data_IF_079937532026
#
_entry.id   IF_079937532026
#
_cell.length_a   1.000
_cell.length_b   1.000
_cell.length_c   1.000
_cell.angle_alpha   90.00
_cell.angle_beta   90.00
_cell.angle_gamma   90.00
#
_symmetry.space_group_name_H-M   'P 1'
#
loop_
_entity.id
_entity.type
_entity.pdbx_description
1 polymer ?
#
# COMPACT_ATOMS: atom_id res chain seq x y z
N UNK A 1 -16.13 -29.11 0.29
CA UNK A 1 -15.47 -27.69 0.12
C UNK A 1 -14.15 -26.85 0.86
N UNK A 2 -12.80 -27.00 0.06
CA UNK A 2 -12.16 -26.86 0.67
C UNK A 2 -11.96 -25.14 0.71
N UNK A 3 -12.20 -24.07 1.72
CA UNK A 3 -12.01 -23.18 1.48
C UNK A 3 -10.68 -22.34 1.11
N UNK A 4 -10.88 -21.30 0.36
CA UNK A 4 -9.81 -20.28 -0.34
C UNK A 4 -8.13 -19.46 0.68
N UNK A 5 -9.00 -20.15 2.16
CA UNK A 5 -8.07 -19.63 3.32
C UNK A 5 -7.16 -21.11 3.44
N UNK A 6 -7.60 -22.20 2.81
CA UNK A 6 -6.88 -23.59 3.29
C UNK A 6 -6.08 -23.48 2.05
N UNK A 7 -6.24 -23.36 1.06
CA UNK A 7 -5.35 -22.94 -0.27
C UNK A 7 -4.14 -22.50 0.14
N UNK A 8 -4.31 -20.84 0.41
CA UNK A 8 -3.34 -19.71 1.40
C UNK A 8 -2.69 -20.82 2.39
N UNK A 9 -3.06 -21.36 3.26
CA UNK A 9 -2.73 -21.88 4.37
C UNK A 9 -1.52 -23.20 3.81
N UNK A 10 -2.38 -24.00 3.04
CA UNK A 10 -1.45 -25.21 2.12
C UNK A 10 -0.42 -24.44 1.79
N UNK A 11 -0.22 -22.94 0.90
CA UNK A 11 0.54 -22.98 0.37
C UNK A 11 1.95 -22.31 0.96
N UNK A 12 1.23 -21.54 2.36
CA UNK A 12 2.20 -20.67 3.17
C UNK A 12 2.98 -22.28 4.24
N UNK A 13 2.49 -23.23 4.28
CA UNK A 13 3.25 -24.59 4.74
C UNK A 13 3.87 -25.15 3.57
N UNK A 14 4.25 -24.96 2.50
CA UNK A 14 4.51 -26.09 1.69
C UNK A 14 6.11 -25.27 1.05
N UNK A 15 5.98 -24.39 0.94
CA UNK A 15 7.51 -23.55 0.37
C UNK A 15 8.35 -23.05 1.30
N UNK A 16 9.39 -23.36 1.70
CA UNK A 16 10.10 -22.48 2.86
C UNK A 16 10.67 -21.44 2.77
N UNK A 17 10.36 -20.15 0.79
CA UNK A 17 10.49 -19.29 1.07
C UNK A 17 9.35 -18.61 0.94
N UNK A 18 9.92 -17.22 1.53
CA UNK A 18 9.31 -15.95 1.69
C UNK A 18 8.79 -15.09 0.58
N UNK A 19 7.60 -14.57 0.39
CA UNK A 19 7.70 -13.77 -1.18
C UNK A 19 8.62 -12.95 -1.23
N UNK A 20 9.06 -12.46 -0.49
CA UNK A 20 9.91 -10.98 -0.66
C UNK A 20 11.16 -11.98 -1.10
N UNK A 21 11.76 -13.35 -0.84
CA UNK A 21 12.52 -13.96 -1.15
C UNK A 21 12.49 -14.54 -3.04
N UNK A 22 11.45 -14.90 -3.14
CA UNK A 22 10.44 -15.68 -4.20
C UNK A 22 10.93 -13.85 -5.18
N UNK A 23 10.25 -12.86 -4.72
CA UNK A 23 10.68 -11.72 -5.65
C UNK A 23 12.18 -10.80 -5.79
N UNK A 24 13.26 -11.97 -5.25
CA UNK A 24 14.25 -11.58 -5.33
C UNK A 24 14.91 -10.27 -4.71
N UNK A 25 14.00 -10.53 -3.38
CA UNK A 25 14.07 -8.99 -2.69
C UNK A 25 14.83 -9.33 -1.26
N UNK A 26 16.16 -8.76 -1.05
CA UNK A 26 16.74 -9.32 0.24
C UNK A 26 16.11 -8.37 1.32
N UNK A 27 15.71 -8.80 2.15
CA UNK A 27 14.95 -7.96 3.04
C UNK A 27 15.60 -7.39 3.93
N UNK A 28 16.06 -5.86 3.70
CA UNK A 28 16.86 -5.34 4.72
C UNK A 28 16.05 -4.04 5.81
N UNK A 29 16.94 -3.69 6.77
CA UNK A 29 15.68 -2.32 7.50
C UNK A 29 16.49 -1.41 6.38
N UNK A 30 16.11 -0.87 5.46
CA UNK A 30 16.34 0.28 4.11
C UNK A 30 15.14 0.38 3.58
N UNK A 31 15.18 1.54 3.22
CA UNK A 31 13.67 2.13 2.55
C UNK A 31 13.62 1.38 1.12
N UNK A 32 14.53 1.22 0.23
CA UNK A 32 14.65 0.66 -0.96
C UNK A 32 13.85 -1.14 -0.81
N UNK A 33 14.45 -2.04 -0.27
CA UNK A 33 13.85 -3.09 0.06
C UNK A 33 12.55 -3.53 0.83
N UNK A 34 12.20 -2.29 1.76
CA UNK A 34 11.02 -2.22 2.11
C UNK A 34 9.76 -1.56 1.29
N UNK A 35 10.60 -0.79 0.26
CA UNK A 35 9.23 -0.07 -0.36
C UNK A 35 9.18 -1.01 -1.35
N UNK A 36 10.16 -2.40 -2.17
CA UNK A 36 9.54 -3.82 -2.85
C UNK A 36 8.82 -3.95 -2.22
N UNK A 37 8.95 -4.43 -1.16
CA UNK A 37 8.11 -5.30 -0.06
C UNK A 37 6.16 -4.96 -0.33
N UNK A 38 6.62 -3.40 0.16
CA UNK A 38 5.32 -2.94 -0.09
C UNK A 38 4.56 -2.92 -1.19
N UNK A 39 5.18 -2.36 -2.86
CA UNK A 39 4.44 -3.12 -3.49
C UNK A 39 3.83 -4.33 -4.01
N UNK A 40 4.80 -5.42 -3.78
CA UNK A 40 4.62 -6.80 -3.84
C UNK A 40 3.11 -7.13 -3.09
N UNK A 41 3.44 -6.82 -1.67
CA UNK A 41 1.79 -6.64 -1.27
C UNK A 41 0.71 -5.97 -1.17
N UNK A 42 1.08 -4.95 -1.93
CA UNK A 42 0.11 -4.39 -2.67
C UNK A 42 -1.19 -5.25 -3.73
N UNK A 43 0.21 -6.13 -4.85
CA UNK A 43 0.25 -6.86 -6.26
C UNK A 43 -1.03 -8.06 -5.34
N UNK A 44 -0.51 -8.92 -4.17
CA UNK A 44 -0.86 -9.66 -3.14
C UNK A 44 -2.50 -9.37 -2.65
N UNK A 45 -2.69 -8.10 -2.78
CA UNK A 45 -3.98 -7.32 -2.08
C UNK A 45 -5.04 -7.98 -2.83
N UNK A 46 -4.89 -7.72 -4.31
CA UNK A 46 -5.90 -7.71 -5.44
C UNK A 46 -6.53 -9.44 -5.42
N UNK A 47 -6.22 -10.39 -4.73
CA UNK A 47 -6.85 -11.74 -4.84
C UNK A 47 -6.40 -12.38 -6.05
N UNK A 48 -4.99 -12.39 -6.55
CA UNK A 48 -4.55 -13.03 -7.47
C UNK A 48 -3.04 -14.37 -7.13
N UNK A 49 -2.91 -15.29 -8.32
CA UNK A 49 -2.39 -15.94 -7.78
C UNK A 49 -0.91 -15.46 -6.93
N UNK A 50 -0.20 -16.00 -6.43
CA UNK A 50 0.97 -15.51 -6.23
C UNK A 50 2.35 -15.26 -7.13
N UNK A 51 2.22 -16.57 -8.06
CA UNK A 51 3.41 -16.86 -8.75
C UNK A 51 3.41 -15.03 -9.69
N UNK A 52 2.07 -14.53 -10.48
CA UNK A 52 1.65 -13.84 -11.07
C UNK A 52 2.11 -12.61 -10.42
N UNK A 53 1.93 -12.28 -9.00
CA UNK A 53 1.84 -11.16 -8.50
C UNK A 53 3.73 -11.13 -8.19
N UNK A 54 4.58 -11.93 -7.80
CA UNK A 54 5.80 -12.23 -7.86
C UNK A 54 6.48 -11.90 -8.94
N UNK A 55 6.33 -12.23 -10.18
CA UNK A 55 6.69 -11.80 -11.96
C UNK A 55 6.48 -10.54 -12.10
N UNK A 56 4.88 -9.99 -11.87
CA UNK A 56 4.84 -8.50 -11.81
C UNK A 56 5.54 -7.95 -11.23
N UNK A 57 5.92 -8.16 -9.70
CA UNK A 57 7.12 -7.13 -8.99
C UNK A 57 8.33 -7.29 -9.47
N UNK A 58 8.73 -8.46 -10.29
CA UNK A 58 10.64 -8.39 -10.58
C UNK A 58 10.18 -7.61 -11.85
N UNK A 59 8.77 -7.49 -12.82
CA UNK A 59 9.00 -7.02 -14.09
C UNK A 59 9.25 -5.49 -13.80
N UNK A 60 8.43 -4.57 -12.65
CA UNK A 60 8.40 -3.66 -11.92
C UNK A 60 9.97 -3.10 -11.45
N UNK A 61 10.36 -3.79 -11.40
CA UNK A 61 11.88 -3.68 -10.38
C UNK A 61 12.81 -3.79 -11.95
N UNK A 62 12.68 -4.31 -12.26
CA UNK A 62 13.36 -4.75 -13.73
C UNK A 62 13.50 -3.00 -14.71
N UNK A 63 12.11 -2.67 -14.91
CA UNK A 63 11.74 -1.08 -15.10
C UNK A 63 12.34 -0.37 -14.82
N UNK A 64 12.78 -0.68 -13.40
CA UNK A 64 13.39 0.63 -12.24
C UNK A 64 12.66 1.04 -11.40
N UNK A 65 11.36 0.83 -11.05
CA UNK A 65 10.38 0.95 -10.37
C UNK A 65 10.26 0.69 -8.84
N UNK A 66 12.00 0.73 -8.26
CA UNK A 66 12.59 0.18 -6.91
C UNK A 66 12.07 0.99 -6.27
N UNK A 67 11.90 2.07 -5.92
CA UNK A 67 11.54 3.59 -4.74
C UNK A 67 10.96 4.20 -5.30
N UNK A 68 10.22 4.89 -4.25
CA UNK A 68 8.34 6.24 -4.41
C UNK A 68 9.09 6.71 -5.26
N UNK A 69 10.31 7.75 -5.23
CA UNK A 69 10.41 8.37 -6.15
C UNK A 69 10.36 8.19 -7.60
N UNK A 70 11.26 7.40 -7.95
CA UNK A 70 10.93 6.68 -9.32
C UNK A 70 9.97 6.09 -9.70
N UNK A 71 8.90 5.33 -8.93
CA UNK A 71 7.46 5.29 -8.74
C UNK A 71 6.91 6.41 -9.35
N UNK A 72 6.36 7.37 -8.57
CA UNK A 72 5.84 8.36 -8.61
C UNK A 72 6.16 9.85 -9.84
N UNK A 73 7.66 9.70 -10.18
CA UNK A 73 7.88 10.41 -11.39
C UNK A 73 7.48 9.30 -12.89
N UNK A 74 7.49 8.25 -12.88
CA UNK A 74 7.48 7.68 -14.20
C UNK A 74 6.26 7.76 -15.09
N UNK A 75 6.37 7.33 -16.00
CA UNK A 75 4.72 7.39 -16.64
C UNK A 75 3.67 6.76 -16.65
N UNK A 76 2.73 6.98 -16.47
CA UNK A 76 1.61 6.56 -16.27
C UNK A 76 1.86 4.94 -17.21
N UNK A 77 1.76 5.13 -18.50
CA UNK A 77 1.66 3.98 -19.47
C UNK A 77 3.14 3.45 -19.14
N UNK A 78 4.23 3.42 -18.41
CA UNK A 78 5.33 2.85 -18.27
C UNK A 78 5.19 2.13 -17.14
N UNK A 79 4.27 2.39 -16.00
CA UNK A 79 3.68 1.64 -15.06
C UNK A 79 2.98 0.46 -15.53
N UNK A 80 1.66 0.75 -16.68
CA UNK A 80 0.87 -0.09 -17.04
C UNK A 80 1.80 -1.72 -17.88
N UNK A 81 2.42 -0.98 -18.54
CA UNK A 81 3.50 -2.08 -19.64
C UNK A 81 4.16 -2.80 -18.81
N UNK A 82 4.82 -2.46 -17.44
CA UNK A 82 5.59 -2.99 -16.57
C UNK A 82 4.49 -3.91 -15.68
N UNK A 83 3.53 -3.55 -15.27
CA UNK A 83 2.14 -4.52 -14.90
C UNK A 83 1.87 -5.37 -16.57
N UNK A 84 1.83 -5.31 -16.95
CA UNK A 84 1.02 -6.18 -18.49
C UNK A 84 2.25 -7.32 -19.04
N UNK A 85 3.48 -7.12 -18.68
CA UNK A 85 5.02 -8.12 -18.62
C UNK A 85 4.79 -8.92 -17.93
N UNK A 86 4.18 -8.17 -16.82
CA UNK A 86 4.10 -9.40 -15.37
C UNK A 86 3.01 -10.35 -15.31
N UNK A 87 2.08 -10.29 -16.32
CA UNK A 87 0.87 -10.86 -16.56
C UNK A 87 -0.19 -10.40 -15.72
N UNK A 88 -0.36 -9.25 -15.44
CA UNK A 88 -1.22 -8.39 -14.33
C UNK A 88 -1.81 -7.06 -15.42
N UNK A 89 -2.71 -7.99 -16.47
CA UNK A 89 -3.22 -7.01 -17.67
C UNK A 89 -5.07 -7.23 -16.99
N UNK A 90 -5.40 -7.72 -16.03
CA UNK A 90 -6.69 -7.48 -15.70
C UNK A 90 -6.95 -6.36 -14.74
N UNK A 91 -5.93 -5.90 -14.18
CA UNK A 91 -6.39 -4.95 -13.04
C UNK A 91 -4.72 -3.70 -13.26
N UNK A 92 -3.91 -3.68 -14.44
CA UNK A 92 -3.19 -2.89 -14.79
C UNK A 92 -3.30 -1.21 -14.71
N UNK A 93 -3.83 -1.12 -14.88
CA UNK A 93 -4.91 0.40 -15.29
C UNK A 93 -5.00 0.81 -14.07
N UNK A 94 -5.87 -0.06 -13.22
CA UNK A 94 -6.09 0.90 -11.68
C UNK A 94 -4.86 0.77 -10.70
N UNK A 95 -4.36 -0.64 -10.77
CA UNK A 95 -2.94 -0.78 -10.16
C UNK A 95 -2.01 0.24 -10.51
N UNK A 96 -1.60 0.88 -11.56
CA UNK A 96 -0.41 1.90 -12.37
C UNK A 96 -0.83 3.02 -11.35
N UNK A 97 -1.72 3.53 -11.23
CA UNK A 97 -2.63 4.50 -10.49
C UNK A 97 -2.00 4.38 -8.94
N UNK A 98 -2.84 3.20 -8.39
CA UNK A 98 -2.74 2.62 -7.29
C UNK A 98 -0.89 3.23 -7.03
N UNK A 99 -0.07 2.45 -7.66
CA UNK A 99 1.68 2.39 -6.95
C UNK A 99 1.83 3.74 -7.46
N UNK A 100 1.47 4.92 -8.28
CA UNK A 100 1.69 6.22 -8.56
C UNK A 100 1.48 6.85 -7.18
N UNK A 101 -0.16 7.28 -7.20
CA UNK A 101 -0.58 7.86 -5.47
C UNK A 101 0.46 7.22 -4.26
N UNK A 102 -0.30 6.04 -4.55
CA UNK A 102 0.66 5.70 -3.07
C UNK A 102 1.86 6.16 -3.15
N UNK A 103 3.27 6.29 -4.06
CA UNK A 103 4.69 6.49 -4.64
C UNK A 103 4.39 8.15 -3.84
N UNK A 104 3.87 8.71 -4.32
CA UNK A 104 3.27 10.37 -3.75
C UNK A 104 3.18 10.59 -2.53
N UNK A 105 1.94 9.90 -1.84
CA UNK A 105 1.57 9.97 -0.74
C UNK A 105 2.92 9.37 0.16
N UNK A 106 3.88 8.62 -0.09
CA UNK A 106 4.61 7.96 0.66
C UNK A 106 5.96 9.17 0.69
N UNK A 107 5.69 10.09 -0.63
CA UNK A 107 6.93 10.54 -0.70
C UNK A 107 6.80 12.09 0.07
N UNK A 108 5.60 12.22 -0.12
CA UNK A 108 5.19 13.46 1.21
C UNK A 108 4.91 13.45 2.00
N UNK A 109 4.49 12.63 2.91
CA UNK A 109 4.15 12.43 4.42
C UNK A 109 5.85 11.61 5.23
N UNK A 110 6.43 11.04 4.21
CA UNK A 110 7.33 10.07 4.71
C UNK A 110 8.79 10.01 4.14
N UNK A 111 8.80 11.12 3.14
CA UNK A 111 10.09 11.38 2.73
C UNK A 111 10.21 10.26 1.74
N UNK A 112 9.47 8.91 1.40
CA UNK A 112 9.98 7.79 0.45
C UNK A 112 10.44 6.94 1.46
N UNK A 113 10.42 6.94 3.10
CA UNK A 113 10.73 5.94 4.06
C UNK A 113 9.93 5.56 5.09
N UNK A 114 10.04 4.08 4.98
CA UNK A 114 8.52 3.47 5.53
C UNK A 114 8.79 3.04 6.97
N UNK A 115 10.62 3.27 7.42
CA UNK A 115 10.97 3.54 8.90
C UNK A 115 10.61 4.65 9.65
N UNK A 116 10.09 6.05 8.48
CA UNK A 116 9.06 6.78 9.02
C UNK A 116 7.77 6.90 9.84
N UNK A 117 7.13 5.77 8.47
CA UNK A 117 5.57 5.40 9.04
C UNK A 117 5.80 4.59 9.98
N UNK A 118 6.95 4.02 10.20
CA UNK A 118 7.05 2.77 11.35
C UNK A 118 6.74 3.85 12.68
N UNK A 119 8.07 4.98 12.77
CA UNK A 119 8.00 5.85 14.03
C UNK A 119 7.18 6.43 13.96
N UNK A 120 5.70 7.05 13.23
CA UNK A 120 4.60 7.54 13.88
C UNK A 120 3.82 6.70 14.05
N UNK A 121 3.94 5.14 13.69
CA UNK A 121 3.06 4.24 14.77
C UNK A 121 3.31 3.93 15.97
N UNK A 122 4.65 4.62 16.32
CA UNK A 122 5.27 4.36 17.63
C UNK A 122 5.55 2.89 18.29
N UNK A 123 5.87 1.41 17.44
CA UNK A 123 5.56 0.74 17.27
C UNK A 123 4.71 -0.05 17.51
N UNK A 124 3.32 0.37 17.62
CA UNK A 124 1.74 -0.04 17.52
C UNK A 124 1.68 -0.46 16.19
N UNK A 125 1.38 -2.09 16.49
CA UNK A 125 1.49 -2.99 15.06
C UNK A 125 -0.25 -2.54 14.42
N UNK A 126 -0.77 -2.51 15.56
CA UNK A 126 -2.16 -1.96 14.63
C UNK A 126 -2.34 -0.96 14.27
N UNK A 127 -1.68 0.29 15.02
CA UNK A 127 -1.31 1.53 14.45
C UNK A 127 -1.08 1.93 12.90
N UNK A 128 -0.13 0.37 12.91
CA UNK A 128 1.03 0.60 11.71
C UNK A 128 -0.08 -0.23 10.74
N UNK A 129 -0.67 -0.58 10.91
CA UNK A 129 -1.22 -1.78 9.68
C UNK A 129 -2.81 -0.84 9.17
N UNK A 130 -3.15 -0.14 9.85
CA UNK A 130 -3.82 1.09 9.93
C UNK A 130 -3.18 2.29 8.53
N UNK A 131 -2.00 3.10 8.76
CA UNK A 131 -1.11 3.59 8.29
C UNK A 131 -1.03 3.16 6.67
N UNK A 132 -0.60 1.72 6.91
CA UNK A 132 -0.63 0.93 5.64
C UNK A 132 -1.14 0.90 4.68
N UNK A 133 -2.53 0.99 5.35
CA UNK A 133 -3.69 0.81 4.62
C UNK A 133 -4.27 2.22 4.08
N UNK A 134 -3.64 3.26 4.47
CA UNK A 134 -3.85 4.37 3.86
C UNK A 134 -3.22 4.70 2.52
N UNK A 135 -2.24 3.65 1.63
CA UNK A 135 -2.01 3.34 0.88
C UNK A 135 -3.14 3.17 -0.72
N UNK A 136 -3.25 3.78 -1.27
CA UNK A 136 -4.21 3.23 -1.99
C UNK A 136 -3.77 1.85 -2.63
N UNK A 137 -4.64 1.17 -2.85
CA UNK A 137 -4.76 -0.65 -3.34
C UNK A 137 -4.05 -1.37 -2.29
N UNK A 138 -3.69 -0.89 -1.28
CA UNK A 138 -3.45 -1.65 -0.16
C UNK A 138 -4.82 -1.82 0.84
N UNK A 139 -5.16 -3.01 0.57
CA UNK A 139 -6.31 -4.07 1.61
C UNK A 139 -5.51 -4.10 3.11
N UNK A 140 -6.44 -4.89 4.23
CA UNK A 140 -6.07 -5.19 5.07
C UNK A 140 -5.33 -6.29 5.07
N UNK A 141 -5.18 -7.43 3.80
CA UNK A 141 -4.90 -8.76 3.91
C UNK A 141 -3.36 -8.20 2.81
N UNK A 142 -3.41 -6.91 2.49
CA UNK A 142 -1.74 -6.72 1.88
C UNK A 142 -0.90 -6.14 3.02
N UNK A 143 -1.67 -5.54 3.96
CA UNK A 143 -0.94 -4.57 5.01
C UNK A 143 -0.70 -6.31 6.38
N UNK A 144 -1.35 -7.56 6.34
CA UNK A 144 -1.19 -8.48 6.85
C UNK A 144 0.60 -9.07 6.07
N UNK A 145 -0.01 -9.58 5.24
CA UNK A 145 1.06 -10.04 4.48
C UNK A 145 2.76 -8.89 4.18
N UNK A 146 2.66 -7.63 4.50
CA UNK A 146 3.86 -6.66 4.29
C UNK A 146 4.40 -6.98 6.26
N UNK A 147 3.35 -6.91 6.90
CA UNK A 147 3.72 -7.33 8.61
C UNK A 147 4.17 -8.85 9.00
N UNK A 148 3.59 -9.64 7.92
CA UNK A 148 4.50 -11.29 8.06
C UNK A 148 5.84 -11.14 7.55
N UNK A 149 5.95 -10.42 6.39
CA UNK A 149 7.11 -10.39 5.85
C UNK A 149 8.32 -10.02 6.52
N UNK A 150 7.71 -8.82 7.06
CA UNK A 150 9.01 -8.00 7.51
C UNK A 150 9.57 -8.77 8.67
N UNK A 151 8.46 -9.32 9.97
CA UNK A 151 8.89 -9.81 11.20
C UNK A 151 9.72 -11.33 10.83
N UNK A 152 9.14 -12.44 9.45
CA UNK A 152 10.10 -13.30 9.31
C UNK A 152 11.01 -12.91 8.67
N UNK A 153 11.76 -11.58 8.31
CA UNK A 153 13.21 -11.65 7.83
C UNK A 153 14.21 -10.80 8.90
N UNK A 154 13.34 -10.69 10.02
CA UNK A 154 14.04 -10.37 11.29
C UNK A 154 15.04 -11.13 12.08
N UNK A 155 15.17 -12.91 11.46
CA UNK A 155 16.06 -13.50 12.09
C UNK A 155 17.69 -13.18 11.76
N UNK A 156 18.20 -12.38 11.31
CA UNK A 156 19.26 -11.54 11.68
C UNK A 156 19.39 -9.95 11.92
N UNK A 157 18.13 -9.27 12.37
CA UNK A 157 17.86 -7.80 12.86
C UNK A 157 17.03 -7.70 13.71
N UNK A 158 17.02 -8.93 14.96
CA UNK A 158 16.06 -9.15 15.95
C UNK A 158 15.90 -7.66 16.91
N UNK A 159 16.98 -6.74 16.45
CA UNK A 159 16.20 -5.33 17.40
C UNK A 159 15.39 -4.76 17.04
N UNK A 160 15.47 -4.93 15.98
CA UNK A 160 14.67 -3.82 15.18
C UNK A 160 13.04 -3.62 15.18
N UNK A 161 12.41 -4.74 14.76
CA UNK A 161 11.14 -4.59 14.05
C UNK A 161 10.10 -5.99 15.02
N UNK A 162 10.54 -5.60 16.48
CA UNK A 162 10.20 -6.79 17.05
C UNK A 162 9.07 -5.10 17.91
N UNK A 163 7.59 -5.32 18.04
CA UNK A 163 6.53 -4.44 18.76
C UNK A 163 7.28 -4.71 20.08
N UNK A 164 8.12 -3.31 20.60
CA UNK A 164 8.05 -3.11 21.75
C UNK A 164 6.40 -3.31 22.66
N UNK A 165 6.03 -4.20 23.12
CA UNK A 165 4.97 -4.62 24.07
C UNK A 165 4.65 -3.24 24.96
N UNK A 166 3.68 -3.01 24.50
CA UNK A 166 3.35 -1.60 25.14
C UNK A 166 3.31 -1.81 26.50
N UNK A 167 4.28 -1.80 27.42
CA UNK A 167 4.00 -1.15 28.60
C UNK A 167 2.98 -0.26 28.63
N UNK A 168 2.02 -0.50 28.76
CA UNK A 168 0.33 0.06 29.50
C UNK A 168 1.02 0.23 30.93
N UNK A 169 1.09 1.12 31.65
CA UNK A 169 1.67 1.05 32.82
C UNK A 169 0.73 0.51 33.76
N UNK A 170 0.66 -0.28 34.28
CA UNK A 170 -0.71 -0.78 35.21
C UNK A 170 -0.39 -0.02 36.68
N UNK A 171 -1.12 1.60 35.73
CA UNK A 171 -1.74 2.59 36.92
C UNK A 171 -2.83 2.43 37.56
N UNK A 172 -3.54 1.60 37.40
CA UNK A 172 -5.13 1.48 38.06
C UNK A 172 -4.97 0.76 38.51
N UNK A 173 -4.44 0.83 40.52
CA UNK A 173 -5.49 0.33 41.88
C UNK A 173 -6.65 -0.09 41.75
N UNK A 174 -6.92 -0.83 41.27
CA UNK A 174 -8.33 -1.00 41.95
C UNK A 174 -8.71 -1.37 43.31
N UNK A 175 -8.94 -0.33 43.94
CA UNK A 175 -9.82 -0.50 45.12
C UNK A 175 -10.90 -1.01 45.39
N UNK A 176 -11.23 -1.93 45.93
CA UNK A 176 -12.09 -2.59 45.94
C UNK A 176 -13.00 -1.77 47.10
N UNK A 177 -14.35 -1.88 46.84
CA UNK A 177 -15.19 -1.30 47.52
C UNK A 177 -16.39 -2.27 47.78
N UNK A 178 -16.50 -2.89 49.06
CA UNK A 178 -17.41 -3.71 49.22
C UNK A 178 -18.47 -4.26 49.08
N UNK A 179 -19.03 -3.95 48.06
CA UNK A 179 -20.53 -3.60 47.59
C UNK A 179 -20.55 -3.87 46.60
N UNK A 180 -21.17 -4.95 46.02
CA UNK A 180 -21.43 -5.45 44.37
C UNK A 180 -22.50 -4.48 43.39
N UNK A 181 -22.30 -3.57 42.46
CA UNK A 181 -22.89 -3.69 41.02
C UNK A 181 -21.83 -3.22 40.10
N UNK A 182 -21.46 -3.98 38.99
CA UNK A 182 -21.42 -3.48 37.91
C UNK A 182 -22.36 -3.17 37.22
N UNK A 183 -22.48 -1.59 37.36
CA UNK A 183 -23.35 -0.97 35.76
C UNK A 183 -22.16 -0.78 34.56
N UNK A 184 -22.85 -1.28 33.67
CA UNK A 184 -22.35 -0.96 32.63
C UNK A 184 -22.25 0.45 32.22
N UNK A 185 -21.61 1.33 31.65
CA UNK A 185 -21.86 2.71 30.60
C UNK A 185 -22.17 2.46 29.51
N UNK A 186 -23.87 2.58 29.15
CA UNK A 186 -24.26 2.39 28.05
C UNK A 186 -23.86 3.96 27.55
N UNK A 187 -23.67 3.82 26.75
CA UNK A 187 -22.68 4.90 25.41
C UNK A 187 -24.34 5.21 24.47
N UNK A 188 -24.86 6.16 24.71
CA UNK A 188 -25.55 6.69 23.83
C UNK A 188 -25.30 7.97 22.44
N UNK A 189 -25.31 7.76 21.85
CA UNK A 189 -25.15 8.93 20.28
C UNK A 189 -23.74 9.20 20.00
N UNK A 190 -23.63 8.37 18.75
CA UNK A 190 -22.28 8.84 17.67
C UNK A 190 -22.92 8.26 16.32
N UNK A 191 -23.88 9.60 15.68
CA UNK A 191 -24.30 9.50 14.60
C UNK A 191 -23.36 9.84 13.00
N UNK A 192 -23.83 8.80 12.28
CA UNK A 192 -22.78 8.99 10.80
C UNK A 192 -22.26 10.15 10.20
N UNK A 193 -21.31 9.68 9.42
CA UNK A 193 -19.92 10.20 8.46
C UNK A 193 -21.06 11.98 7.98
N UNK A 194 -20.40 12.21 7.77
CA UNK A 194 -19.73 12.39 6.25
C UNK A 194 -18.36 13.43 6.13
N UNK A 195 -17.20 13.13 4.92
CA UNK A 195 -16.43 13.24 4.30
C UNK A 195 -16.43 14.87 4.58
N UNK A 196 -14.96 15.60 4.91
CA UNK A 196 -14.88 16.81 4.36
C UNK A 196 -13.83 16.97 3.27
N UNK A 197 -14.65 16.91 2.34
CA UNK A 197 -13.73 17.54 1.19
C UNK A 197 -14.83 18.68 0.50
N UNK A 198 -14.66 19.51 1.11
CA UNK A 198 -14.86 21.72 0.78
C UNK A 198 -13.53 21.94 0.33
N UNK A 199 -12.77 22.45 -0.32
CA UNK A 199 -12.07 23.55 -0.58
C UNK A 199 -12.71 25.19 -0.51
N UNK A 200 -12.29 25.94 -0.17
CA UNK A 200 -12.28 27.36 -0.55
C UNK A 200 -11.89 27.60 -2.03
N UNK A 201 -12.59 27.70 -2.90
CA UNK A 201 -12.49 28.61 -4.34
C UNK A 201 -11.62 29.72 -4.01
N UNK A 202 -10.35 29.36 -4.88
CA UNK A 202 -10.14 30.27 -5.12
C UNK A 202 -10.37 30.80 -7.01
N UNK A 203 -10.96 31.89 -6.76
CA UNK A 203 -11.30 32.13 -8.85
C UNK A 203 -9.16 32.34 -9.10
N UNK A 204 -9.47 31.64 -10.12
CA UNK A 204 -8.12 32.18 -11.26
C UNK A 204 -8.82 31.76 -12.81
N UNK A 205 -9.35 33.12 -13.63
CA UNK A 205 -9.69 33.00 -14.55
C UNK A 205 -8.53 32.88 -15.86
N UNK A 206 -9.35 32.50 -16.29
CA UNK A 206 -8.46 31.99 -17.77
C UNK A 206 -9.34 33.09 -18.57
N UNK A 207 -8.39 33.35 -19.37
CA UNK A 207 -8.72 34.46 -20.70
C UNK A 207 -9.08 33.65 -21.88
N UNK A 208 -10.42 33.86 -22.32
CA UNK A 208 -10.63 32.90 -23.92
C UNK A 208 -9.49 33.70 -25.38
N UNK A 209 -9.27 32.73 -25.92
CA UNK A 209 -9.43 33.08 -26.92
C UNK A 209 -10.01 32.00 -28.08
N UNK A 210 -11.18 33.17 -29.14
CA UNK A 210 -11.82 32.73 -29.85
C UNK A 210 -10.48 32.51 -31.38
N UNK A 211 -11.22 31.51 -32.09
CA UNK A 211 -11.55 31.51 -33.42
C UNK A 211 -10.49 32.17 -34.28
N UNK A 212 -9.97 30.71 -35.45
CA UNK A 212 -10.04 31.04 -37.11
C UNK A 212 -9.47 30.14 -37.08
N UNK A 213 -9.72 29.19 -38.52
CA UNK A 213 -10.69 29.42 -39.41
C UNK A 213 -10.34 27.70 -40.20
N UNK A 214 -11.87 27.84 -40.86
CA UNK A 214 -11.93 26.60 -41.50
C UNK A 214 -10.92 26.41 -42.86
N UNK A 215 -10.18 25.59 -43.16
CA UNK A 215 -9.91 25.36 -44.91
C UNK A 215 -10.12 23.85 -45.49
N UNK A 216 -11.20 23.70 -45.65
CA UNK A 216 -11.28 22.33 -46.79
C UNK A 216 -10.13 22.45 -47.98
N UNK A 217 -10.13 21.22 -48.22
CA UNK A 217 -8.76 20.97 -49.24
C UNK A 217 -8.50 19.22 -49.62
N UNK A 218 -9.26 18.59 -50.43
CA UNK A 218 -9.01 17.39 -51.31
C UNK A 218 -9.15 17.55 -52.54
N UNK A 219 -8.70 17.49 -53.73
CA UNK A 219 -7.29 16.25 -54.08
C UNK A 219 -6.93 17.93 -55.51
N UNK A 220 -5.52 16.68 -55.82
CA UNK A 220 -5.90 15.80 -56.55
C UNK A 220 -4.90 14.38 -57.30
N UNK A 221 -5.24 13.54 -57.80
CA UNK A 221 -4.59 12.75 -58.93
C UNK A 221 -3.53 12.97 -59.74
N UNK A 222 -2.87 12.27 -60.50
CA UNK A 222 -2.25 12.46 -61.42
C UNK A 222 -1.03 12.06 -62.03
N UNK A 223 -0.05 11.91 -62.35
CA UNK A 223 -0.34 11.00 -63.95
C UNK A 223 -0.34 9.27 -63.46
#
# INVERSE_FOLDING_TARGET
MTGHKDVVRALVGSHGRTFAEEAGITLRDTPQPLYRLLVLALLLSARIRGSVAVATARELYAAGLRDPRRMAGTDWQQRVDALGRGGYRRYDERTATQLGDGAELLTERWGGDLRRMRKEADGDTGRLRDLLQEVPGLGPAGADIFLREVQRSGRRSHRTWTARPSTARPGWACRRTPTGSCGWPVTPNRPYWPPRWCAPHSTRTWPRRAGAGRRDGSPPRLP
#
